data_IF_876868050945
#
_entry.id   IF_876868050945
#
_cell.length_a   1.000
_cell.length_b   1.000
_cell.length_c   1.000
_cell.angle_alpha   90.00
_cell.angle_beta   90.00
_cell.angle_gamma   90.00
#
_symmetry.space_group_name_H-M   'P 1'
#
loop_
_entity.id
_entity.type
_entity.pdbx_description
1 polymer ?
#
# COMPACT_ATOMS: atom_id res chain seq x y z
N UNK A 1 -39.92 0.38 -13.55
CA UNK A 1 -39.53 0.37 -14.78
C UNK A 1 -38.05 1.35 -15.21
N UNK A 2 -37.40 2.24 -14.53
CA UNK A 2 -36.25 2.72 -14.66
C UNK A 2 -35.37 1.53 -13.82
N UNK A 3 -35.61 1.16 -12.65
CA UNK A 3 -34.66 0.27 -11.93
C UNK A 3 -34.22 -1.37 -12.94
N UNK A 4 -35.11 -1.52 -13.78
CA UNK A 4 -34.73 -2.29 -14.81
C UNK A 4 -33.91 -1.63 -16.13
N UNK A 5 -33.87 -1.34 -16.41
CA UNK A 5 -33.05 -0.38 -17.05
C UNK A 5 -31.35 -0.24 -16.85
N UNK A 6 -31.30 0.23 -15.44
CA UNK A 6 -30.04 0.46 -14.85
C UNK A 6 -28.97 -0.55 -14.67
N UNK A 7 -29.96 -1.93 -14.27
CA UNK A 7 -29.06 -3.45 -14.71
C UNK A 7 -28.45 -3.88 -15.72
N UNK A 8 -29.19 -3.34 -17.17
CA UNK A 8 -28.81 -3.93 -18.43
C UNK A 8 -27.40 -3.59 -18.78
N UNK A 9 -26.67 -2.80 -18.15
CA UNK A 9 -25.21 -2.34 -18.21
C UNK A 9 -24.65 -4.14 -18.28
N UNK A 10 -23.94 -4.52 -17.12
CA UNK A 10 -23.55 -5.78 -16.19
C UNK A 10 -24.14 -7.28 -16.90
N UNK A 11 -25.39 -7.32 -17.50
CA UNK A 11 -24.93 -8.57 -18.20
C UNK A 11 -25.06 -8.36 -19.95
N UNK A 12 -24.31 -9.63 -19.99
CA UNK A 12 -23.69 -9.86 -21.72
C UNK A 12 -25.15 -10.57 -22.45
N UNK A 13 -24.64 -9.93 -23.82
CA UNK A 13 -25.88 -9.76 -25.10
C UNK A 13 -25.79 -11.70 -25.34
N UNK A 14 -26.83 -12.30 -25.44
CA UNK A 14 -26.71 -13.92 -25.70
C UNK A 14 -26.66 -13.68 -27.35
N UNK A 15 -25.57 -14.58 -27.79
CA UNK A 15 -25.26 -14.87 -28.91
C UNK A 15 -23.47 -14.91 -29.47
N UNK A 16 -23.00 -15.31 -30.59
CA UNK A 16 -21.65 -15.67 -30.90
C UNK A 16 -20.90 -14.73 -32.13
N UNK A 17 -22.01 -13.79 -32.58
CA UNK A 17 -21.46 -13.07 -33.38
C UNK A 17 -20.37 -11.89 -33.26
N UNK A 18 -19.86 -11.45 -34.08
CA UNK A 18 -18.72 -10.47 -33.45
C UNK A 18 -18.80 -9.24 -33.25
N UNK A 19 -20.57 -8.32 -33.08
CA UNK A 19 -20.37 -7.42 -32.45
C UNK A 19 -20.92 -7.65 -30.88
N UNK A 20 -21.56 -8.46 -30.73
CA UNK A 20 -22.04 -9.56 -29.68
C UNK A 20 -20.71 -9.46 -28.83
N UNK A 21 -19.85 -10.44 -29.53
CA UNK A 21 -18.48 -10.54 -28.74
C UNK A 21 -17.50 -8.99 -28.62
N UNK A 22 -17.73 -8.04 -29.62
CA UNK A 22 -17.29 -6.73 -29.50
C UNK A 22 -18.03 -6.32 -27.78
N UNK A 23 -18.86 -6.20 -28.12
CA UNK A 23 -19.78 -5.57 -27.22
C UNK A 23 -19.79 -6.19 -25.29
N UNK A 24 -19.59 -7.46 -25.61
CA UNK A 24 -19.51 -8.15 -24.26
C UNK A 24 -17.93 -8.42 -23.75
N UNK A 25 -16.85 -8.03 -24.41
CA UNK A 25 -15.87 -7.89 -23.90
C UNK A 25 -15.25 -6.85 -22.67
N UNK A 26 -15.93 -5.85 -22.87
CA UNK A 26 -15.71 -5.00 -21.56
C UNK A 26 -16.38 -5.34 -19.98
N UNK A 27 -17.25 -6.01 -20.48
CA UNK A 27 -18.91 -6.44 -19.25
C UNK A 27 -17.42 -7.78 -18.84
N UNK A 28 -17.36 -8.71 -19.85
CA UNK A 28 -16.33 -9.91 -19.28
C UNK A 28 -15.43 -9.36 -18.37
N UNK A 29 -14.70 -8.68 -18.66
CA UNK A 29 -13.51 -7.96 -17.83
C UNK A 29 -13.82 -7.67 -17.18
N UNK A 30 -14.89 -6.78 -16.95
CA UNK A 30 -15.14 -5.97 -15.52
C UNK A 30 -15.48 -6.83 -14.72
N UNK A 31 -16.74 -8.04 -15.06
CA UNK A 31 -17.27 -9.38 -14.26
C UNK A 31 -15.99 -10.12 -13.88
N UNK A 32 -15.17 -9.82 -14.71
CA UNK A 32 -13.77 -10.79 -14.21
C UNK A 32 -12.55 -10.14 -13.06
N UNK A 33 -12.38 -8.94 -13.71
CA UNK A 33 -11.13 -8.53 -12.64
C UNK A 33 -12.00 -7.75 -11.75
N UNK A 34 -13.39 -7.66 -11.60
CA UNK A 34 -13.72 -6.82 -10.28
C UNK A 34 -14.68 -7.22 -9.44
N UNK A 35 -14.61 -8.68 -9.13
CA UNK A 35 -15.62 -9.30 -8.23
C UNK A 35 -16.16 -8.80 -7.37
N UNK A 36 -15.98 -7.46 -6.31
CA UNK A 36 -17.48 -6.77 -5.91
C UNK A 36 -17.35 -5.72 -6.63
N UNK A 37 -18.73 -5.60 -6.97
CA UNK A 37 -19.26 -4.24 -7.81
C UNK A 37 -20.47 -3.45 -7.15
N UNK A 38 -20.79 -2.46 -7.32
CA UNK A 38 -21.56 -1.19 -6.61
C UNK A 38 -21.82 -0.47 -7.38
N UNK A 39 -23.15 -0.39 -7.52
CA UNK A 39 -23.51 0.66 -8.62
C UNK A 39 -24.67 1.81 -7.85
N UNK A 40 -24.09 2.92 -7.95
CA UNK A 40 -24.82 4.32 -7.11
C UNK A 40 -25.57 4.80 -8.38
N UNK A 41 -26.60 5.73 -8.24
CA UNK A 41 -27.40 6.20 -9.13
C UNK A 41 -27.79 8.21 -8.77
N UNK A 42 -27.25 9.15 -9.71
CA UNK A 42 -27.39 10.59 -8.99
C UNK A 42 -28.58 11.15 -10.09
N UNK A 43 -29.39 11.68 -9.56
CA UNK A 43 -29.86 12.76 -10.25
C UNK A 43 -29.01 13.93 -10.35
N UNK A 44 -30.07 14.68 -11.20
CA UNK A 44 -29.10 15.97 -11.45
C UNK A 44 -28.84 16.99 -10.34
N UNK A 45 -27.93 17.25 -10.10
CA UNK A 45 -27.79 17.88 -8.36
C UNK A 45 -28.58 19.68 -8.75
N UNK A 46 -28.30 20.75 -9.72
CA UNK A 46 -28.91 21.57 -9.95
C UNK A 46 -29.95 21.34 -11.63
N UNK A 47 -30.02 22.68 -11.68
CA UNK A 47 -30.32 23.08 -13.18
C UNK A 47 -29.48 23.06 -14.24
N UNK A 48 -29.54 22.54 -15.32
CA UNK A 48 -28.34 22.98 -16.27
C UNK A 48 -27.69 24.52 -16.52
N UNK A 49 -28.70 25.70 -16.31
CA UNK A 49 -28.27 26.93 -16.27
C UNK A 49 -27.40 27.06 -15.16
N UNK A 50 -27.04 26.26 -14.21
CA UNK A 50 -26.45 26.60 -12.58
C UNK A 50 -25.40 25.61 -12.89
N UNK A 51 -24.95 24.66 -13.83
CA UNK A 51 -24.03 23.77 -13.85
C UNK A 51 -22.68 24.75 -13.35
N UNK A 52 -22.83 25.42 -14.64
CA UNK A 52 -21.32 26.54 -14.80
C UNK A 52 -20.83 26.61 -13.50
N UNK A 53 -21.44 27.39 -12.54
CA UNK A 53 -21.44 27.64 -10.86
C UNK A 53 -21.05 26.72 -9.87
N UNK A 54 -21.57 25.55 -10.01
CA UNK A 54 -21.63 24.11 -9.18
C UNK A 54 -20.76 23.93 -8.16
N UNK A 55 -19.43 24.76 -8.28
CA UNK A 55 -18.35 24.58 -7.36
C UNK A 55 -18.64 25.58 -6.08
N UNK A 56 -19.41 27.07 -6.56
CA UNK A 56 -19.87 28.03 -5.75
C UNK A 56 -21.18 27.91 -4.89
N UNK A 57 -22.03 26.54 -5.56
CA UNK A 57 -23.16 26.26 -4.52
C UNK A 57 -23.16 25.60 -3.32
N UNK A 58 -23.93 26.30 -2.45
CA UNK A 58 -24.02 25.30 -1.14
C UNK A 58 -25.23 23.93 -1.34
N UNK A 59 -24.76 22.76 -0.22
CA UNK A 59 -25.92 22.13 -0.50
C UNK A 59 -27.41 22.36 -0.44
N UNK A 60 -27.72 23.71 0.30
CA UNK A 60 -29.11 23.87 0.19
C UNK A 60 -29.15 24.31 -1.15
N UNK A 61 -28.52 24.57 -1.88
CA UNK A 61 -28.65 25.42 -3.81
C UNK A 61 -28.69 24.10 -4.31
N UNK A 62 -28.85 22.38 -3.82
CA UNK A 62 -28.95 21.63 -4.62
C UNK A 62 -29.97 20.83 -4.35
N UNK A 63 -30.58 19.86 -5.66
CA UNK A 63 -31.66 18.63 -5.38
C UNK A 63 -31.15 17.90 -4.04
N UNK A 64 -32.40 18.03 -2.81
CA UNK A 64 -32.62 17.62 -1.89
C UNK A 64 -32.09 16.18 -2.20
N UNK A 65 -33.09 15.52 -3.25
CA UNK A 65 -32.70 13.62 -3.67
C UNK A 65 -30.95 13.49 -4.10
N UNK A 66 -30.41 14.58 -4.70
CA UNK A 66 -28.92 14.74 -4.93
C UNK A 66 -28.05 14.39 -3.93
N UNK A 67 -28.48 15.44 -3.04
CA UNK A 67 -27.28 15.46 -1.66
C UNK A 67 -27.99 14.14 -1.03
N UNK A 68 -28.79 13.61 -0.81
CA UNK A 68 -29.10 12.35 -0.25
C UNK A 68 -28.77 11.63 -0.54
N UNK A 69 -28.28 11.17 -1.89
CA UNK A 69 -27.75 10.19 -2.79
C UNK A 69 -25.96 10.07 -2.76
N UNK A 70 -25.32 11.30 -3.05
CA UNK A 70 -24.41 11.86 -2.21
C UNK A 70 -23.82 11.44 -0.80
N UNK A 71 -24.67 11.74 -0.42
CA UNK A 71 -24.67 11.38 1.24
C UNK A 71 -24.27 9.71 1.68
N UNK A 72 -25.27 9.17 1.04
CA UNK A 72 -25.38 7.67 0.98
C UNK A 72 -23.94 6.95 0.43
N UNK A 73 -23.75 7.27 -0.98
CA UNK A 73 -22.76 7.14 -1.60
C UNK A 73 -21.57 7.36 -0.48
N UNK A 74 -21.04 8.67 -0.50
CA UNK A 74 -19.78 8.91 0.72
C UNK A 74 -20.18 7.59 2.02
N UNK A 75 -21.05 7.51 2.60
CA UNK A 75 -21.30 6.81 3.67
C UNK A 75 -20.88 5.30 3.63
N UNK A 76 -21.20 4.74 2.30
CA UNK A 76 -21.01 3.84 1.85
C UNK A 76 -19.54 3.56 1.88
N UNK A 77 -19.11 3.96 0.60
CA UNK A 77 -17.74 4.36 0.51
C UNK A 77 -16.29 4.63 1.83
N UNK A 78 -16.89 5.48 2.35
CA UNK A 78 -15.80 5.60 3.98
C UNK A 78 -16.18 4.20 4.90
N UNK A 79 -17.53 3.95 4.71
CA UNK A 79 -17.66 2.45 5.93
C UNK A 79 -17.22 1.08 4.80
N UNK A 80 -17.05 0.82 3.64
CA UNK A 80 -17.44 -0.29 3.32
C UNK A 80 -15.62 -0.26 2.39
N UNK A 81 -15.10 1.08 2.46
CA UNK A 81 -13.75 0.68 1.08
C UNK A 81 -12.36 0.14 2.45
N UNK A 82 -11.90 -1.12 1.67
CA UNK A 82 -10.55 -1.59 2.13
C UNK A 82 -9.74 -0.76 2.03
N UNK A 83 -8.52 -0.76 3.04
CA UNK A 83 -7.11 -0.71 3.38
C UNK A 83 -6.76 -1.35 1.80
N UNK A 84 -6.18 -0.75 0.84
CA UNK A 84 -5.19 -0.80 -0.16
C UNK A 84 -4.62 -2.04 -0.05
N UNK A 85 -4.54 -3.68 -0.53
CA UNK A 85 -3.59 -4.43 -0.50
C UNK A 85 -3.42 -4.80 -1.63
N UNK A 86 -1.97 -5.72 -1.42
CA UNK A 86 -1.53 -6.20 -2.83
C UNK A 86 -1.34 -7.70 -2.63
N UNK A 87 -0.82 -8.40 -4.11
CA UNK A 87 -0.65 -10.10 -3.66
C UNK A 87 0.33 -10.23 -2.10
N UNK A 88 -0.50 -11.29 -1.57
CA UNK A 88 0.25 -11.43 -0.21
C UNK A 88 -0.21 -10.52 1.01
N UNK A 89 -1.07 -10.09 1.18
CA UNK A 89 -1.95 -9.31 2.14
C UNK A 89 -1.10 -8.20 2.75
N UNK A 90 -0.09 -7.82 2.25
CA UNK A 90 0.75 -6.60 2.22
C UNK A 90 0.02 -5.25 1.93
N UNK A 91 -0.13 -4.12 3.20
CA UNK A 91 -0.87 -3.14 3.22
C UNK A 91 0.25 -1.89 2.84
N UNK A 92 -0.40 -1.45 1.50
CA UNK A 92 0.23 -0.13 1.07
C UNK A 92 -0.16 1.25 1.60
N UNK A 93 1.33 1.03 2.35
CA UNK A 93 1.31 2.21 3.53
C UNK A 93 1.73 3.47 1.99
N UNK A 94 1.56 4.78 2.96
CA UNK A 94 2.10 5.98 1.88
C UNK A 94 3.53 6.01 1.27
N UNK A 95 4.21 5.21 2.09
CA UNK A 95 5.92 4.80 1.65
C UNK A 95 5.66 4.16 0.35
N UNK A 96 4.85 2.55 0.20
CA UNK A 96 5.21 1.91 -0.65
C UNK A 96 4.15 2.32 -1.81
N UNK A 97 3.34 3.37 -1.47
CA UNK A 97 2.52 3.90 -2.38
C UNK A 97 3.44 4.50 -3.41
N UNK A 98 4.16 5.93 -3.00
CA UNK A 98 5.01 6.48 -3.20
C UNK A 98 6.02 5.25 -4.38
N UNK A 99 6.62 4.25 -3.59
CA UNK A 99 7.57 3.73 -4.72
C UNK A 99 6.55 3.12 -5.73
N UNK A 100 5.88 2.42 -5.49
CA UNK A 100 4.86 1.93 -6.90
C UNK A 100 4.51 2.50 -7.68
N UNK A 101 4.43 3.82 -7.50
CA UNK A 101 3.84 5.38 -8.00
C UNK A 101 5.12 5.52 -9.19
N UNK A 102 5.96 5.88 -8.72
CA UNK A 102 7.56 6.06 -9.77
C UNK A 102 7.87 5.12 -9.98
N UNK A 103 8.17 3.81 -10.13
CA UNK A 103 7.98 2.57 -10.56
C UNK A 103 7.04 2.15 -11.75
N UNK A 104 5.76 2.68 -11.89
CA UNK A 104 4.85 2.20 -12.64
C UNK A 104 4.97 3.37 -13.78
N UNK A 105 5.31 5.04 -13.34
CA UNK A 105 5.47 6.06 -14.64
C UNK A 105 6.92 5.96 -15.30
N UNK A 106 8.01 5.36 -13.98
CA UNK A 106 9.07 4.87 -14.86
C UNK A 106 8.91 4.12 -15.95
N UNK A 107 8.32 3.03 -15.69
CA UNK A 107 7.91 1.86 -16.64
C UNK A 107 7.37 2.28 -17.68
N UNK A 108 6.50 3.51 -17.72
CA UNK A 108 5.07 3.34 -18.35
C UNK A 108 5.85 4.31 -19.63
N UNK A 109 6.93 5.23 -19.11
CA UNK A 109 7.79 6.23 -19.96
C UNK A 109 8.58 5.41 -20.79
N UNK A 110 9.47 4.34 -19.95
CA UNK A 110 9.97 3.59 -20.85
C UNK A 110 9.81 2.53 -22.09
N UNK A 111 8.10 2.80 -22.93
CA UNK A 111 7.44 2.17 -23.16
C UNK A 111 6.99 0.49 -22.80
N UNK A 112 7.42 1.10 -21.47
CA UNK A 112 7.49 -0.71 -21.19
C UNK A 112 6.10 -1.22 -20.59
N UNK A 113 5.82 -2.09 -20.16
CA UNK A 113 4.11 -2.51 -19.49
C UNK A 113 4.55 -2.70 -17.87
N UNK A 114 3.80 -2.22 -17.13
CA UNK A 114 4.03 -2.44 -15.38
C UNK A 114 3.44 -3.69 -14.88
N UNK A 115 4.58 -4.54 -14.78
CA UNK A 115 4.11 -5.89 -13.86
C UNK A 115 4.00 -5.44 -12.10
N UNK A 116 3.10 -6.01 -11.49
CA UNK A 116 2.55 -5.79 -10.25
C UNK A 116 3.87 -6.56 -9.39
N UNK A 117 3.39 -8.02 -9.50
CA UNK A 117 4.54 -9.09 -9.13
C UNK A 117 5.68 -8.43 -9.18
N UNK A 118 6.47 -7.92 -9.95
CA UNK A 118 7.69 -8.13 -10.31
C UNK A 118 8.18 -6.48 -9.34
N UNK A 119 7.12 -5.54 -9.28
CA UNK A 119 7.14 -4.22 -8.78
C UNK A 119 7.36 -4.73 -7.30
N UNK A 120 6.73 -5.37 -6.63
CA UNK A 120 6.91 -5.73 -5.22
C UNK A 120 7.58 -6.71 -4.58
N UNK A 121 8.27 -7.78 -5.79
CA UNK A 121 9.23 -8.12 -5.36
C UNK A 121 10.81 -7.40 -5.57
N UNK A 122 10.88 -6.45 -6.38
CA UNK A 122 12.46 -5.49 -6.32
C UNK A 122 12.35 -4.66 -5.21
N UNK A 123 11.01 -3.84 -5.17
CA UNK A 123 10.72 -3.47 -3.86
C UNK A 123 10.96 -3.73 -2.81
N UNK A 124 10.67 -5.01 -2.26
CA UNK A 124 10.73 -5.71 -0.87
C UNK A 124 12.31 -5.62 -1.36
N UNK A 125 12.80 -6.34 -1.72
CA UNK A 125 14.43 -6.41 -2.18
C UNK A 125 15.29 -5.27 -1.60
N UNK A 126 14.92 -4.48 -2.10
CA UNK A 126 15.91 -2.95 -2.18
C UNK A 126 15.47 -2.26 -0.76
N UNK A 127 14.50 -2.31 -0.73
CA UNK A 127 13.73 -1.62 0.94
C UNK A 127 13.76 -2.48 1.93
N UNK A 128 14.31 -3.88 2.02
CA UNK A 128 15.17 -4.57 2.86
C UNK A 128 16.42 -4.54 3.16
N UNK A 129 16.79 -4.93 2.21
CA UNK A 129 18.59 -4.68 2.27
C UNK A 129 18.79 -3.13 2.74
N UNK A 130 17.75 -1.97 2.44
CA UNK A 130 18.61 -0.73 3.50
C UNK A 130 17.92 -1.03 4.74
N UNK A 131 16.63 -1.43 5.15
CA UNK A 131 16.39 -1.53 6.06
C UNK A 131 17.38 -2.73 7.31
N UNK A 132 18.42 -3.46 6.37
CA UNK A 132 19.26 -4.21 7.39
C UNK A 132 20.55 -3.02 7.32
N UNK A 133 20.77 -2.50 6.54
CA UNK A 133 21.58 -1.24 6.66
C UNK A 133 21.84 0.06 7.62
N UNK A 134 20.23 0.60 7.30
CA UNK A 134 19.77 1.37 8.67
C UNK A 134 19.62 0.94 10.00
N UNK A 135 19.20 -0.25 10.09
CA UNK A 135 19.61 -0.76 11.45
C UNK A 135 20.54 -1.40 12.03
N UNK A 136 21.65 -1.84 11.39
CA UNK A 136 22.84 -2.57 11.67
C UNK A 136 23.33 -1.11 11.82
N UNK A 137 22.81 0.13 11.59
CA UNK A 137 24.17 1.51 11.67
C UNK A 137 23.73 2.06 12.67
N UNK A 138 22.09 1.78 13.23
CA UNK A 138 21.81 2.02 14.89
C UNK A 138 21.98 1.78 15.61
N UNK A 139 22.18 0.22 15.38
CA UNK A 139 22.77 -0.82 16.50
C UNK A 139 24.34 -0.31 17.00
N UNK A 140 24.88 -0.09 15.53
CA UNK A 140 26.49 0.21 15.91
C UNK A 140 27.01 1.77 16.78
N UNK A 141 25.92 2.43 16.32
CA UNK A 141 26.13 3.97 16.89
C UNK A 141 25.45 3.72 18.62
N UNK A 142 24.32 3.18 18.45
CA UNK A 142 23.85 2.63 20.27
C UNK A 142 25.48 2.01 21.18
N UNK A 143 25.69 1.08 20.31
CA UNK A 143 26.84 0.06 21.25
C UNK A 143 28.08 0.75 21.06
N UNK A 144 28.37 1.70 20.02
CA UNK A 144 28.90 2.73 20.53
C UNK A 144 29.32 3.72 21.37
N UNK A 145 27.90 4.47 21.40
CA UNK A 145 27.58 5.59 22.59
C UNK A 145 27.39 4.81 23.75
N UNK A 146 27.08 4.20 23.82
CA UNK A 146 26.63 3.20 25.02
C UNK A 146 28.01 2.41 25.97
N UNK A 147 28.96 1.97 25.36
CA UNK A 147 30.29 1.53 25.88
C UNK A 147 31.53 2.51 25.87
N UNK A 148 31.55 3.78 25.31
CA UNK A 148 32.19 4.82 25.93
C UNK A 148 32.04 5.13 27.23
N UNK A 149 30.32 5.08 27.71
CA UNK A 149 29.82 5.74 28.77
C UNK A 149 29.75 4.41 30.32
N UNK A 150 29.28 3.27 30.03
CA UNK A 150 29.32 2.45 30.84
C UNK A 150 29.14 0.86 30.75
N UNK A 151 30.78 0.69 30.87
CA UNK A 151 30.77 -0.48 30.68
C UNK A 151 32.33 -0.85 31.50
N UNK A 152 32.08 -1.26 32.87
CA UNK A 152 33.27 -1.91 33.87
C UNK A 152 32.74 -3.66 33.72
N UNK A 153 31.76 -3.82 33.70
CA UNK A 153 31.50 -5.55 33.34
C UNK A 153 30.55 -5.93 32.09
N UNK A 154 31.05 -7.29 31.96
CA UNK A 154 30.60 -7.93 31.09
C UNK A 154 28.98 -8.05 31.19
N UNK A 155 28.74 -8.47 32.56
CA UNK A 155 27.13 -8.05 32.63
C UNK A 155 26.45 -7.19 32.03
N UNK A 156 26.63 -5.94 32.41
CA UNK A 156 26.25 -4.69 31.88
C UNK A 156 26.49 -4.51 30.16
N UNK A 157 27.82 -4.72 29.56
CA UNK A 157 27.83 -4.56 28.51
C UNK A 157 26.59 -5.55 27.55
N UNK A 158 25.99 -6.79 28.42
CA UNK A 158 25.17 -7.55 27.64
C UNK A 158 23.65 -6.94 27.43
N UNK A 159 23.49 -6.32 28.92
CA UNK A 159 22.16 -5.60 28.98
C UNK A 159 22.15 -4.45 28.15
N UNK A 160 23.28 -3.50 28.10
CA UNK A 160 23.21 -2.41 26.78
C UNK A 160 23.01 -3.38 25.28
N UNK A 161 23.74 -4.46 24.82
CA UNK A 161 23.57 -5.38 23.86
C UNK A 161 21.62 -5.53 23.33
N UNK A 162 21.26 -5.81 24.36
CA UNK A 162 19.63 -6.21 24.14
C UNK A 162 19.03 -5.05 23.93
N UNK A 163 19.17 -3.77 24.45
CA UNK A 163 18.90 -2.65 24.74
C UNK A 163 18.71 -2.34 22.97
N UNK A 164 20.35 -2.25 22.37
CA UNK A 164 20.85 -2.06 21.48
C UNK A 164 20.33 -2.50 20.35
N UNK A 165 19.75 -3.53 20.63
CA UNK A 165 18.89 -5.24 19.51
C UNK A 165 17.63 -4.81 19.36
N UNK A 166 16.87 -4.19 20.69
CA UNK A 166 15.86 -3.94 20.63
C UNK A 166 14.97 -3.35 19.32
N UNK A 167 16.07 -1.80 19.60
CA UNK A 167 15.54 -0.35 18.79
C UNK A 167 15.90 -0.88 17.60
N UNK A 168 17.04 -1.30 17.09
CA UNK A 168 17.89 -2.10 15.83
C UNK A 168 16.72 -2.93 15.09
N UNK A 169 15.82 -3.89 15.96
CA UNK A 169 14.58 -4.71 15.50
C UNK A 169 13.53 -4.40 15.30
N UNK A 170 13.60 -3.23 16.10
CA UNK A 170 12.07 -1.82 15.90
C UNK A 170 11.93 -1.42 14.35
N UNK A 171 13.33 -0.63 14.01
CA UNK A 171 13.49 0.32 13.22
C UNK A 171 13.25 -0.95 11.73
N UNK A 172 13.97 -1.97 12.06
CA UNK A 172 14.20 -3.25 10.86
C UNK A 172 12.42 -3.08 10.94
N UNK A 173 11.77 -3.53 11.54
CA UNK A 173 10.05 -3.75 10.95
C UNK A 173 9.38 -3.15 10.99
N UNK A 174 9.79 -1.88 11.49
CA UNK A 174 9.07 -0.45 10.37
C UNK A 174 9.35 -0.28 9.04
N UNK A 175 10.67 -0.66 8.91
CA UNK A 175 11.20 -0.55 7.50
C UNK A 175 10.76 -1.40 6.43
N UNK A 176 11.25 -2.84 6.95
CA UNK A 176 10.95 -4.03 6.08
C UNK A 176 9.45 -4.66 5.81
N UNK A 177 9.66 -5.14 4.90
CA UNK A 177 7.98 -5.91 4.10
C UNK A 177 8.45 -6.72 3.26
N UNK A 178 7.46 -7.49 3.46
CA UNK A 178 7.98 -8.86 2.56
C UNK A 178 8.75 -9.78 2.87
N UNK A 179 9.31 -10.41 3.84
CA UNK A 179 10.47 -10.92 4.27
C UNK A 179 10.15 -12.20 4.76
N UNK A 180 9.13 -12.92 4.23
CA UNK A 180 8.38 -13.59 4.44
C UNK A 180 9.34 -14.86 4.51
N UNK A 181 10.45 -15.34 4.18
CA UNK A 181 11.74 -16.24 4.29
C UNK A 181 12.24 -16.05 5.32
N UNK A 182 12.07 -14.31 6.29
CA UNK A 182 13.04 -13.98 7.47
C UNK A 182 14.21 -13.93 6.77
N UNK A 183 14.47 -13.60 5.74
CA UNK A 183 16.06 -13.67 4.96
C UNK A 183 17.23 -12.32 5.54
N UNK A 184 16.22 -11.53 5.21
CA UNK A 184 17.07 -10.05 6.00
C UNK A 184 16.85 -9.84 7.19
N UNK A 185 15.82 -10.39 7.80
CA UNK A 185 16.08 -10.24 9.26
C UNK A 185 17.49 -11.60 9.75
N UNK A 186 17.21 -12.27 9.41
CA UNK A 186 18.71 -13.44 9.63
C UNK A 186 19.66 -12.79 9.45
N UNK A 187 20.14 -11.63 8.39
CA UNK A 187 20.92 -10.91 7.94
C UNK A 187 21.54 -9.96 8.56
N UNK A 188 20.43 -9.20 9.27
CA UNK A 188 20.67 -7.94 10.45
C UNK A 188 20.84 -9.20 11.54
N UNK A 189 20.66 -10.39 12.28
CA UNK A 189 20.98 -11.46 13.34
C UNK A 189 22.87 -11.25 12.98
N UNK A 190 22.84 -12.16 11.98
CA UNK A 190 24.37 -11.97 11.34
C UNK A 190 25.16 -10.61 11.49
N UNK A 191 24.57 -9.86 10.84
CA UNK A 191 25.95 -8.34 11.03
C UNK A 191 25.73 -7.58 12.10
N UNK A 192 25.05 -7.77 13.52
CA UNK A 192 24.97 -7.64 14.64
C UNK A 192 25.86 -8.64 15.18
N UNK A 193 25.59 -9.69 15.18
CA UNK A 193 26.72 -10.88 16.41
C UNK A 193 28.26 -10.43 16.01
N UNK A 194 28.49 -10.41 14.60
CA UNK A 194 29.80 -10.51 14.48
C UNK A 194 30.45 -9.05 14.56
N UNK A 195 29.18 -7.99 15.19
CA UNK A 195 29.71 -6.75 15.36
C UNK A 195 29.92 -6.32 17.43
N UNK A 196 28.87 -7.25 17.72
CA UNK A 196 29.07 -7.35 19.03
C UNK A 196 30.37 -8.55 19.54
N UNK A 197 30.43 -9.23 18.76
CA UNK A 197 31.80 -10.11 19.43
C UNK A 197 33.28 -9.29 18.91
N UNK A 198 32.96 -8.44 17.79
CA UNK A 198 34.44 -7.39 17.80
C UNK A 198 34.66 -6.70 18.81
N UNK A 199 33.64 -6.15 19.51
CA UNK A 199 33.83 -5.49 20.58
C UNK A 199 34.04 -6.42 21.99
N UNK A 200 33.44 -7.13 22.09
CA UNK A 200 34.00 -7.74 23.39
C UNK A 200 35.36 -8.77 22.83
N UNK A 201 36.00 -8.82 21.71
CA UNK A 201 37.38 -9.24 21.74
C UNK A 201 38.25 -8.08 21.67
N UNK A 202 37.74 -6.85 21.84
CA UNK A 202 38.74 -5.66 21.84
C UNK A 202 38.43 -5.07 23.16
N UNK A 203 37.74 -5.55 24.10
CA UNK A 203 37.87 -4.87 25.81
C UNK A 203 38.15 -6.36 26.37
#
# INVERSE_FOLDING_TARGET
PLASLHLSFIFSYQGHNKNVATSNSARECIQKYFPHRKCFVFDTPVHRDKLKIIDQLSDSDLEERFVKQATEFCSYVLGNSLVKTIKGGIKVTGRLLAKLVMMYVDTIKSGKVPCLENAVVALAQTENSKAVEEAHSLYKQLLSEWTVLHTETQEELSNVHEICLKEALELFLDRSFKDDDQRFQTQLMVCRHLEYTSFTCFT
#
